data_IF_735486262462
#
_entry.id   IF_735486262462
#
_cell.length_a   1.000
_cell.length_b   1.000
_cell.length_c   1.000
_cell.angle_alpha   90.00
_cell.angle_beta   90.00
_cell.angle_gamma   90.00
#
_symmetry.space_group_name_H-M   'P 1'
#
loop_
_entity.id
_entity.type
_entity.pdbx_description
1 polymer ?
#
# COMPACT_ATOMS: atom_id res chain seq x y z
N UNK A 1 35.51 100.63 -32.49
CA UNK A 1 35.59 99.02 -32.52
C UNK A 1 34.07 99.39 -33.64
N UNK A 2 34.19 97.95 -34.72
CA UNK A 2 33.01 98.28 -35.49
C UNK A 2 31.82 97.40 -34.31
N UNK A 3 30.49 98.02 -34.40
CA UNK A 3 29.81 97.70 -33.57
C UNK A 3 28.41 96.11 -33.86
N UNK A 4 28.92 96.11 -35.13
CA UNK A 4 28.57 94.60 -35.29
C UNK A 4 29.28 93.23 -35.20
N UNK A 5 30.61 93.51 -34.54
CA UNK A 5 31.09 92.52 -33.98
C UNK A 5 30.72 92.02 -32.67
N UNK A 6 30.67 92.99 -31.92
CA UNK A 6 29.69 93.01 -30.54
C UNK A 6 28.68 92.11 -30.34
N UNK A 7 27.78 92.10 -31.13
CA UNK A 7 25.90 91.42 -31.54
C UNK A 7 26.67 90.01 -31.50
N UNK A 8 27.44 89.67 -32.62
CA UNK A 8 27.85 88.13 -33.00
C UNK A 8 27.95 87.61 -31.90
N UNK A 9 29.52 88.60 -30.96
CA UNK A 9 29.93 88.02 -29.73
C UNK A 9 28.61 87.60 -28.66
N UNK A 10 27.72 88.49 -28.61
CA UNK A 10 26.66 88.25 -27.34
C UNK A 10 26.01 87.02 -27.87
N UNK A 11 25.48 86.48 -28.99
CA UNK A 11 24.73 85.62 -29.53
C UNK A 11 25.52 84.50 -29.35
N UNK A 12 26.85 84.82 -29.74
CA UNK A 12 27.92 83.54 -29.65
C UNK A 12 27.92 82.90 -28.05
N UNK A 13 28.27 83.99 -27.24
CA UNK A 13 27.53 84.00 -25.58
C UNK A 13 26.54 83.25 -25.44
N UNK A 14 25.65 83.74 -25.75
CA UNK A 14 24.29 83.06 -25.48
C UNK A 14 24.00 81.77 -25.81
N UNK A 15 24.42 81.18 -27.06
CA UNK A 15 24.49 79.58 -27.59
C UNK A 15 25.62 78.97 -26.88
N UNK A 16 26.41 79.43 -26.41
CA UNK A 16 27.57 78.36 -25.29
C UNK A 16 26.91 78.47 -24.02
N UNK A 17 26.11 79.45 -23.50
CA UNK A 17 25.67 79.11 -22.48
C UNK A 17 24.23 78.06 -22.46
N UNK A 18 23.61 78.24 -23.43
CA UNK A 18 22.43 77.23 -23.91
C UNK A 18 22.65 75.88 -24.07
N UNK A 19 23.53 75.50 -24.41
CA UNK A 19 24.71 74.52 -24.87
C UNK A 19 25.60 73.66 -23.54
N UNK A 20 25.70 74.65 -22.55
CA UNK A 20 26.31 74.07 -21.47
C UNK A 20 24.58 73.93 -20.16
N UNK A 21 24.15 74.81 -20.31
CA UNK A 21 22.49 74.50 -19.74
C UNK A 21 22.02 72.85 -20.61
N UNK A 22 21.99 72.81 -21.25
CA UNK A 22 21.53 71.81 -22.27
C UNK A 22 22.50 70.24 -21.42
N UNK A 23 24.04 70.21 -21.73
CA UNK A 23 25.09 69.52 -21.05
C UNK A 23 24.64 68.76 -19.83
N UNK A 24 24.50 70.04 -18.81
CA UNK A 24 24.12 69.82 -17.37
C UNK A 24 22.87 68.97 -17.06
N UNK A 25 21.86 69.38 -17.84
CA UNK A 25 20.16 68.68 -17.78
C UNK A 25 20.62 67.18 -18.22
N UNK A 26 20.99 66.89 -19.39
CA UNK A 26 21.59 66.13 -19.82
C UNK A 26 22.27 64.83 -18.80
N UNK A 27 23.06 65.34 -18.76
CA UNK A 27 24.28 64.98 -17.19
C UNK A 27 23.04 64.46 -16.28
N UNK A 28 22.52 65.16 -16.01
CA UNK A 28 21.81 65.11 -14.07
C UNK A 28 20.59 63.98 -14.83
N UNK A 29 19.85 63.96 -15.47
CA UNK A 29 19.02 63.17 -16.36
C UNK A 29 19.71 61.71 -15.89
N UNK A 30 21.25 61.47 -16.74
CA UNK A 30 21.80 60.25 -17.37
C UNK A 30 21.96 59.67 -15.72
N UNK A 31 22.35 60.50 -14.78
CA UNK A 31 22.43 59.96 -13.39
C UNK A 31 21.33 59.37 -12.34
N UNK A 32 20.51 60.31 -12.92
CA UNK A 32 19.03 59.58 -12.43
C UNK A 32 18.65 58.46 -12.44
N UNK A 33 18.68 58.47 -13.70
CA UNK A 33 18.44 57.01 -14.59
C UNK A 33 19.22 56.12 -14.23
N UNK A 34 20.32 56.15 -13.94
CA UNK A 34 21.43 55.31 -13.57
C UNK A 34 21.10 54.49 -12.14
N UNK A 35 21.07 56.11 -11.21
CA UNK A 35 21.01 55.70 -9.88
C UNK A 35 19.54 54.77 -9.49
N UNK A 36 18.16 55.35 -10.68
CA UNK A 36 17.60 54.64 -10.64
C UNK A 36 17.61 52.78 -10.98
N UNK A 37 18.06 52.67 -11.93
CA UNK A 37 18.45 51.42 -12.39
C UNK A 37 19.25 50.30 -11.83
N UNK A 38 20.20 50.78 -11.04
CA UNK A 38 20.65 50.08 -9.81
C UNK A 38 19.77 49.99 -8.99
N UNK A 39 19.16 50.66 -8.29
CA UNK A 39 18.47 50.71 -7.33
C UNK A 39 17.59 49.74 -7.58
N UNK A 40 16.91 49.51 -8.69
CA UNK A 40 15.70 48.40 -9.08
C UNK A 40 16.66 46.98 -9.35
N UNK A 41 17.89 47.47 -10.22
CA UNK A 41 18.43 46.22 -10.20
C UNK A 41 18.69 45.12 -8.75
N UNK A 42 19.30 46.09 -7.70
CA UNK A 42 19.93 45.51 -6.31
C UNK A 42 18.01 44.74 -5.93
N UNK A 43 17.20 45.59 -6.01
CA UNK A 43 15.69 45.52 -5.27
C UNK A 43 15.16 44.46 -6.05
N UNK A 44 15.63 43.98 -7.54
CA UNK A 44 15.01 42.85 -7.66
C UNK A 44 15.93 41.46 -7.67
N UNK A 45 16.88 41.80 -7.60
CA UNK A 45 18.05 40.59 -6.76
C UNK A 45 17.63 40.38 -5.87
N UNK A 46 17.59 41.11 -4.59
CA UNK A 46 16.75 40.83 -3.24
C UNK A 46 15.91 40.45 -2.99
N UNK A 47 14.60 40.45 -3.72
CA UNK A 47 13.76 39.86 -4.11
C UNK A 47 13.39 38.61 -4.01
N UNK A 48 14.49 38.16 -5.68
CA UNK A 48 14.84 36.93 -6.15
C UNK A 48 15.10 36.20 -5.13
N UNK A 49 16.31 36.44 -4.49
CA UNK A 49 16.67 35.55 -3.22
C UNK A 49 16.10 35.49 -2.19
N UNK A 50 14.85 36.61 -1.71
CA UNK A 50 13.66 36.29 -0.41
C UNK A 50 12.76 35.25 -1.09
N UNK A 51 12.27 35.49 -2.16
CA UNK A 51 11.23 34.79 -2.80
C UNK A 51 11.94 32.98 -2.75
N UNK A 52 12.99 33.36 -3.29
CA UNK A 52 13.72 31.78 -3.95
C UNK A 52 14.28 31.32 -2.21
N UNK A 53 14.38 31.63 -1.68
CA UNK A 53 14.73 30.81 -0.26
C UNK A 53 13.26 30.75 0.64
N UNK A 54 12.11 31.94 0.60
CA UNK A 54 11.15 31.07 1.48
C UNK A 54 10.60 29.64 0.53
N UNK A 55 10.47 30.07 -1.45
CA UNK A 55 9.89 28.75 -1.67
C UNK A 55 10.33 27.51 -1.61
N UNK A 56 12.01 27.21 -1.26
CA UNK A 56 13.06 26.60 -0.71
C UNK A 56 12.60 26.05 0.45
N UNK A 57 12.95 26.67 1.26
CA UNK A 57 12.53 26.84 2.82
C UNK A 57 10.08 25.80 3.12
N UNK A 58 9.71 26.70 2.48
CA UNK A 58 8.35 26.09 2.64
C UNK A 58 8.24 24.68 1.62
N UNK A 59 8.77 24.59 -0.06
CA UNK A 59 8.71 23.25 -0.46
C UNK A 59 9.30 22.25 0.11
N UNK A 60 10.85 22.21 1.06
CA UNK A 60 11.27 21.17 1.95
C UNK A 60 10.84 21.00 2.96
N UNK A 61 9.90 21.84 3.94
CA UNK A 61 9.22 21.89 5.02
C UNK A 61 8.09 20.76 4.40
N UNK A 62 7.24 21.16 3.32
CA UNK A 62 6.00 20.45 2.86
C UNK A 62 6.15 19.01 2.69
N UNK A 63 7.71 18.60 2.37
CA UNK A 63 8.26 17.27 1.66
C UNK A 63 8.61 16.82 2.78
N UNK A 64 9.72 17.27 3.68
CA UNK A 64 10.34 16.28 4.60
C UNK A 64 9.78 15.88 5.69
N UNK A 65 8.61 16.60 6.16
CA UNK A 65 8.11 16.28 7.07
C UNK A 65 6.92 15.19 7.15
N UNK A 66 6.30 15.41 6.05
CA UNK A 66 5.12 14.13 5.60
C UNK A 66 6.02 12.93 5.56
N UNK A 67 7.21 12.84 4.87
CA UNK A 67 8.60 11.78 4.80
C UNK A 67 8.74 11.13 5.86
N UNK A 68 9.32 11.99 7.23
CA UNK A 68 9.85 11.72 8.70
C UNK A 68 8.42 10.80 9.05
N UNK A 69 7.54 11.32 8.89
CA UNK A 69 6.08 10.67 9.31
C UNK A 69 5.91 8.94 8.99
N UNK A 70 5.86 9.74 7.31
CA UNK A 70 6.17 7.65 6.78
C UNK A 70 7.17 6.86 7.35
N UNK A 71 8.42 7.44 7.35
CA UNK A 71 9.59 6.41 8.02
C UNK A 71 9.20 5.83 9.38
N UNK A 72 9.04 6.69 10.18
CA UNK A 72 8.52 6.71 11.91
C UNK A 72 6.93 5.76 11.67
N UNK A 73 6.23 5.62 10.96
CA UNK A 73 5.39 4.62 10.67
C UNK A 73 5.82 3.23 10.41
N UNK A 74 6.82 3.50 9.29
CA UNK A 74 7.64 2.06 8.88
C UNK A 74 8.70 1.46 10.27
N UNK A 75 9.03 2.61 11.03
CA UNK A 75 9.84 1.87 12.16
C UNK A 75 8.92 1.65 12.77
N UNK A 76 7.72 1.42 13.37
CA UNK A 76 6.40 1.15 13.94
C UNK A 76 6.75 -0.19 13.69
N UNK A 77 6.20 -0.53 12.01
CA UNK A 77 5.98 -1.63 11.44
C UNK A 77 6.99 -2.34 11.83
N UNK A 78 8.33 -2.07 11.34
CA UNK A 78 9.71 -3.25 11.24
C UNK A 78 9.78 -3.31 13.00
N UNK A 79 9.11 -2.93 13.79
CA UNK A 79 9.15 -3.23 15.45
C UNK A 79 8.17 -4.15 15.61
N UNK A 80 7.20 -4.40 15.16
CA UNK A 80 6.08 -5.51 14.96
C UNK A 80 4.55 -4.22 15.40
N UNK A 81 4.76 -3.17 15.86
CA UNK A 81 3.64 -2.17 16.23
C UNK A 81 2.51 -2.13 15.20
N UNK A 82 1.64 -2.63 14.94
CA UNK A 82 0.55 -2.19 14.30
C UNK A 82 0.06 -1.71 14.18
N UNK A 83 -0.28 -1.04 15.27
CA UNK A 83 -1.58 -0.28 16.14
C UNK A 83 -1.59 0.98 16.38
N UNK A 84 -0.38 1.72 15.10
CA UNK A 84 -0.25 3.09 15.30
C UNK A 84 -1.18 4.13 14.68
N UNK A 85 -1.83 5.37 15.18
CA UNK A 85 -2.67 6.09 14.56
C UNK A 85 -1.98 7.03 13.70
N UNK A 86 -2.33 7.11 12.27
CA UNK A 86 -1.47 8.60 12.17
C UNK A 86 -2.60 9.20 11.59
N UNK A 87 -2.70 10.59 11.90
CA UNK A 87 -3.17 11.81 11.70
C UNK A 87 -3.37 12.11 10.18
N UNK A 88 -3.88 11.92 9.13
CA UNK A 88 -3.30 12.41 7.73
C UNK A 88 -4.37 13.46 7.29
N UNK A 89 -3.64 14.70 7.49
CA UNK A 89 -4.36 16.30 7.03
C UNK A 89 -4.31 16.77 5.74
N UNK A 90 -3.37 15.74 4.63
CA UNK A 90 -3.49 16.06 3.44
C UNK A 90 -3.92 15.33 2.08
N UNK A 91 -4.43 16.06 1.54
CA UNK A 91 -5.29 15.12 0.23
C UNK A 91 -4.06 15.58 -1.06
N UNK A 92 -2.81 15.38 -1.29
CA UNK A 92 -1.92 14.91 -2.46
C UNK A 92 -1.21 13.82 -1.99
N UNK A 93 -1.11 13.05 -3.04
CA UNK A 93 -0.36 11.79 -3.32
C UNK A 93 0.32 11.20 -2.11
N UNK A 94 1.53 12.12 -1.43
CA UNK A 94 1.79 11.59 -0.22
C UNK A 94 0.94 11.54 0.49
N UNK A 95 -0.33 12.36 1.17
CA UNK A 95 -1.57 11.63 1.84
C UNK A 95 -1.94 10.71 1.59
N UNK A 96 -2.15 10.12 0.35
CA UNK A 96 -2.62 9.21 -0.57
C UNK A 96 -2.01 7.86 -0.23
N UNK A 97 -0.31 8.03 -0.24
CA UNK A 97 0.40 6.96 0.19
C UNK A 97 0.77 6.27 1.34
N UNK A 98 0.23 7.53 2.48
CA UNK A 98 0.20 7.24 3.63
C UNK A 98 -0.95 6.70 4.35
N UNK A 99 -2.38 7.31 3.12
CA UNK A 99 -3.33 6.02 3.51
C UNK A 99 -2.78 5.02 3.00
N UNK A 100 -2.23 4.55 1.74
CA UNK A 100 -2.07 2.94 1.64
C UNK A 100 -1.45 2.22 2.40
N UNK A 101 -0.17 3.21 2.70
CA UNK A 101 0.61 2.37 4.20
C UNK A 101 -0.31 1.96 5.57
N UNK A 102 -1.08 2.58 5.91
CA UNK A 102 -2.01 3.08 6.89
C UNK A 102 -3.17 1.22 6.69
N UNK A 103 -3.49 1.28 5.58
CA UNK A 103 -4.26 0.12 4.94
C UNK A 103 -3.69 -1.23 5.85
N UNK A 104 -2.29 -0.69 4.68
CA UNK A 104 -1.17 -2.25 4.88
C UNK A 104 -0.94 -2.72 6.67
N UNK A 105 -0.62 -1.71 7.27
CA UNK A 105 -0.65 -1.85 8.75
C UNK A 105 -1.62 -2.25 9.12
N UNK A 106 -2.86 -2.23 9.23
CA UNK A 106 -3.91 -2.70 9.58
C UNK A 106 -4.31 -4.01 9.20
N UNK A 107 -3.81 -4.20 8.20
CA UNK A 107 -3.81 -5.59 7.56
C UNK A 107 -3.14 -6.68 7.91
N UNK A 108 -1.58 -6.12 8.37
CA UNK A 108 -0.66 -6.96 9.12
C UNK A 108 -1.27 -7.19 10.58
N UNK A 109 -1.72 -6.32 11.25
CA UNK A 109 -2.20 -6.22 12.33
C UNK A 109 -3.29 -7.72 12.49
N UNK A 110 -4.34 -7.41 11.62
CA UNK A 110 -5.56 -8.50 11.69
C UNK A 110 -4.68 -10.08 11.21
N UNK A 111 -3.56 -9.93 10.04
CA UNK A 111 -3.16 -11.35 10.07
C UNK A 111 -2.01 -11.89 11.30
N UNK A 112 -1.78 -11.06 11.93
CA UNK A 112 -1.34 -11.32 13.23
C UNK A 112 -2.09 -11.87 14.02
N UNK A 113 -3.20 -11.42 14.42
CA UNK A 113 -3.91 -11.88 15.17
C UNK A 113 -4.44 -13.17 14.98
N UNK A 114 -4.93 -13.05 13.79
CA UNK A 114 -6.01 -14.31 13.09
C UNK A 114 -4.48 -15.79 13.27
N UNK A 115 -3.60 -15.63 12.97
CA UNK A 115 -2.23 -16.37 12.83
C UNK A 115 -2.19 -16.82 14.63
N UNK A 116 -1.74 -16.23 15.50
CA UNK A 116 -2.08 -16.30 16.57
C UNK A 116 -3.39 -17.21 17.32
N UNK A 117 -4.73 -17.06 16.50
CA UNK A 117 -5.61 -17.51 17.11
C UNK A 117 -5.43 -19.16 16.33
N UNK A 118 -4.82 -19.14 14.84
CA UNK A 118 -4.60 -20.32 14.31
C UNK A 118 -3.45 -21.13 15.46
N UNK A 119 -2.55 -20.37 15.30
CA UNK A 119 -1.59 -21.20 16.48
C UNK A 119 -2.24 -22.07 17.80
N UNK A 120 -3.17 -21.51 18.08
CA UNK A 120 -3.67 -21.89 19.20
C UNK A 120 -4.81 -22.82 18.69
N UNK A 121 -5.73 -23.19 17.76
CA UNK A 121 -6.15 -24.03 17.22
C UNK A 121 -5.21 -24.86 16.61
N UNK A 122 -4.36 -24.92 16.23
CA UNK A 122 -2.94 -26.29 15.81
C UNK A 122 -2.69 -26.94 17.35
N UNK A 123 -2.20 -26.32 18.12
CA UNK A 123 -2.14 -26.97 19.36
C UNK A 123 -3.03 -27.78 19.95
N UNK A 124 -4.23 -27.45 19.85
CA UNK A 124 -5.29 -28.40 20.94
C UNK A 124 -5.39 -29.29 20.01
N UNK A 125 -5.02 -29.23 18.49
CA UNK A 125 -5.26 -30.16 17.37
C UNK A 125 -4.57 -31.24 18.01
N UNK A 126 -3.09 -30.83 17.86
CA UNK A 126 -1.93 -32.28 18.30
C UNK A 126 -1.90 -32.46 19.29
N UNK A 127 -2.28 -31.63 21.02
CA UNK A 127 -2.81 -32.84 21.82
C UNK A 127 -3.70 -33.62 21.53
N UNK A 128 -4.54 -32.98 20.67
CA UNK A 128 -6.13 -34.55 20.65
C UNK A 128 -5.53 -35.43 20.22
N UNK A 129 -4.45 -35.43 19.29
CA UNK A 129 -3.79 -36.52 18.79
C UNK A 129 -2.85 -37.45 19.24
N UNK A 130 -2.16 -36.26 20.46
CA UNK A 130 -1.47 -37.34 21.03
C UNK A 130 -2.17 -38.22 22.31
N UNK A 131 -2.86 -37.64 22.94
CA UNK A 131 -4.03 -38.00 23.42
C UNK A 131 -4.58 -39.12 23.01
N UNK A 132 -4.97 -39.10 22.02
CA UNK A 132 -5.43 -40.30 21.14
C UNK A 132 -4.48 -41.37 21.01
N UNK A 133 -3.20 -41.11 20.63
CA UNK A 133 -2.36 -41.98 20.35
C UNK A 133 -2.03 -42.96 21.31
N UNK A 134 -2.01 -41.98 22.52
CA UNK A 134 -1.70 -42.34 24.11
C UNK A 134 -2.80 -43.50 24.76
N UNK A 135 -3.69 -43.01 24.19
CA UNK A 135 -4.96 -43.82 24.44
C UNK A 135 -4.87 -45.39 23.92
N UNK A 136 -4.50 -45.56 22.74
CA UNK A 136 -4.14 -46.86 21.72
C UNK A 136 -3.43 -47.27 22.42
N UNK A 137 -2.28 -46.83 22.99
CA UNK A 137 -0.83 -47.67 23.37
C UNK A 137 -1.60 -47.73 24.54
N UNK A 138 -1.79 -47.26 25.65
CA UNK A 138 -2.35 -47.81 26.88
C UNK A 138 -3.32 -48.98 26.90
N UNK A 139 -4.36 -49.32 25.68
CA UNK A 139 -5.02 -50.39 25.22
C UNK A 139 -4.58 -51.52 25.02
N UNK A 140 -3.60 -51.40 23.80
CA UNK A 140 -2.54 -52.31 23.61
C UNK A 140 -2.00 -52.99 24.60
N UNK A 141 -1.01 -51.76 25.39
CA UNK A 141 -0.36 -52.75 26.99
C UNK A 141 -1.12 -53.54 27.64
N UNK A 142 -2.24 -52.63 27.80
CA UNK A 142 -3.78 -53.33 29.03
C UNK A 142 -4.46 -54.54 28.14
N UNK A 143 -4.12 -54.96 26.59
CA UNK A 143 -4.36 -56.02 25.99
C UNK A 143 -3.25 -57.18 26.02
N UNK A 144 -2.24 -56.87 26.27
CA UNK A 144 -1.11 -57.98 27.01
C UNK A 144 -1.38 -58.88 28.15
N UNK A 145 -2.12 -57.94 28.93
CA UNK A 145 -2.05 -58.85 30.01
C UNK A 145 -2.73 -60.22 29.98
N UNK A 146 -2.59 -61.39 30.69
CA UNK A 146 -3.04 -62.66 30.31
C UNK A 146 -4.86 -63.17 29.87
N UNK A 147 -5.16 -62.70 28.63
CA UNK A 147 -6.59 -62.67 28.11
C UNK A 147 -7.32 -64.06 29.37
N UNK A 148 -7.98 -64.31 30.64
CA UNK A 148 -9.07 -64.95 30.48
C UNK A 148 -9.61 -65.49 29.39
N UNK A 149 -9.31 -66.31 28.54
CA UNK A 149 -9.81 -67.13 27.23
C UNK A 149 -11.34 -67.56 27.62
N UNK A 150 -11.83 -65.84 26.99
CA UNK A 150 -13.62 -66.26 27.42
C UNK A 150 -13.54 -67.20 26.61
N UNK A 151 -14.41 -68.78 26.90
CA UNK A 151 -14.69 -69.69 25.90
C UNK A 151 -15.47 -69.20 24.82
N UNK A 152 -15.80 -68.65 24.00
CA UNK A 152 -16.90 -68.44 22.83
C UNK A 152 -17.91 -69.69 23.09
N UNK A 153 -19.21 -69.38 23.42
CA UNK A 153 -20.12 -70.23 23.13
C UNK A 153 -20.30 -70.32 21.86
N UNK A 154 -20.66 -71.75 21.45
CA UNK A 154 -20.93 -72.08 20.21
C UNK A 154 -20.28 -71.49 18.63
N UNK A 155 -19.27 -72.48 18.38
CA UNK A 155 -18.66 -72.14 17.15
C UNK A 155 -20.41 -72.44 16.07
N UNK A 156 -21.06 -73.07 16.14
CA UNK A 156 -22.43 -73.58 15.45
C UNK A 156 -23.23 -72.02 14.90
N UNK A 157 -23.35 -71.64 15.69
CA UNK A 157 -24.26 -70.34 15.59
C UNK A 157 -23.68 -69.49 13.99
N UNK A 158 -22.74 -69.36 13.83
CA UNK A 158 -22.25 -68.29 12.79
C UNK A 158 -22.08 -68.97 11.08
N UNK A 159 -22.27 -70.57 11.45
CA UNK A 159 -22.78 -70.81 9.90
C UNK A 159 -24.05 -70.43 9.54
N UNK A 160 -25.28 -70.36 10.75
CA UNK A 160 -26.33 -69.80 10.30
C UNK A 160 -26.86 -68.13 10.05
N UNK A 161 -25.80 -67.67 10.75
CA UNK A 161 -25.57 -65.88 10.43
C UNK A 161 -25.06 -65.85 9.12
N UNK A 162 -24.31 -66.89 8.60
CA UNK A 162 -23.65 -66.60 7.22
C UNK A 162 -24.34 -67.28 5.98
N UNK A 163 -24.72 -67.83 6.02
CA UNK A 163 -25.98 -68.05 5.08
C UNK A 163 -27.31 -67.57 5.13
N UNK A 164 -27.94 -66.48 6.47
CA UNK A 164 -28.71 -65.46 6.50
C UNK A 164 -28.52 -64.47 5.93
N UNK A 165 -26.79 -63.97 5.58
CA UNK A 165 -26.65 -62.59 4.84
C UNK A 165 -25.89 -63.00 3.34
N UNK A 166 -25.42 -64.35 3.12
CA UNK A 166 -25.51 -64.51 0.99
C UNK A 166 -26.82 -64.76 1.01
N UNK A 167 -27.96 -65.12 1.26
CA UNK A 167 -29.37 -64.98 0.86
C UNK A 167 -30.19 -63.43 0.62
N UNK A 168 -29.58 -62.64 1.52
CA UNK A 168 -30.22 -61.69 1.66
C UNK A 168 -28.81 -60.79 0.66
N UNK A 169 -28.31 -60.94 0.18
CA UNK A 169 -26.97 -60.24 -0.62
C UNK A 169 -28.11 -60.87 -2.48
N UNK A 170 -28.41 -61.71 -2.35
CA UNK A 170 -28.95 -62.38 -3.86
C UNK A 170 -30.65 -61.06 -4.13
N UNK A 171 -30.91 -60.57 -2.90
CA UNK A 171 -32.66 -59.69 -3.09
C UNK A 171 -32.25 -58.65 -2.93
N UNK A 172 -30.80 -58.15 -3.23
CA UNK A 172 -30.78 -56.72 -3.31
C UNK A 172 -29.84 -55.99 -4.74
N UNK A 173 -29.80 -57.50 -5.92
CA UNK A 173 -29.48 -57.42 -7.22
C UNK A 173 -30.56 -56.62 -7.91
N UNK A 174 -31.72 -55.70 -7.57
CA UNK A 174 -32.31 -54.91 -8.77
C UNK A 174 -31.76 -53.53 -8.14
N UNK A 175 -31.13 -52.45 -7.44
CA UNK A 175 -30.89 -51.52 -6.81
C UNK A 175 -29.54 -50.92 -7.63
N UNK A 176 -28.54 -51.92 -8.09
CA UNK A 176 -27.40 -51.45 -9.03
C UNK A 176 -27.75 -50.82 -10.63
N UNK A 177 -28.86 -50.98 -11.04
CA UNK A 177 -29.23 -50.77 -11.96
C UNK A 177 -29.66 -48.87 -11.93
N UNK A 178 -29.94 -48.70 -10.95
CA UNK A 178 -30.74 -47.34 -10.55
C UNK A 178 -29.27 -46.37 -10.74
N UNK A 179 -27.94 -46.41 -9.94
CA UNK A 179 -26.87 -45.89 -10.04
C UNK A 179 -26.22 -45.37 -11.49
N UNK A 180 -26.07 -45.98 -11.77
CA UNK A 180 -25.71 -46.34 -13.45
C UNK A 180 -26.06 -44.86 -14.26
N UNK A 181 -27.77 -44.92 -14.08
CA UNK A 181 -28.73 -43.80 -15.05
C UNK A 181 -28.05 -42.62 -14.63
N UNK A 182 -28.02 -42.09 -13.16
CA UNK A 182 -27.44 -40.83 -12.82
C UNK A 182 -26.48 -40.44 -12.97
N UNK A 183 -25.13 -41.27 -13.45
CA UNK A 183 -23.79 -40.55 -13.68
C UNK A 183 -23.49 -39.62 -14.90
N UNK A 184 -24.64 -40.18 -15.86
CA UNK A 184 -24.33 -39.60 -17.42
C UNK A 184 -25.33 -38.37 -17.65
N UNK A 185 -25.48 -38.03 -16.43
CA UNK A 185 -26.55 -36.80 -16.44
C UNK A 185 -25.49 -35.55 -15.92
N UNK A 186 -24.47 -35.62 -15.55
CA UNK A 186 -23.76 -34.95 -14.39
C UNK A 186 -22.46 -34.07 -15.78
N UNK A 187 -21.94 -35.07 -16.48
CA UNK A 187 -21.05 -34.64 -17.48
C UNK A 187 -21.70 -33.36 -18.27
N UNK A 188 -23.14 -33.61 -18.94
CA UNK A 188 -23.52 -32.60 -19.59
C UNK A 188 -23.88 -31.06 -18.76
N UNK A 189 -23.40 -30.62 -17.50
CA UNK A 189 -24.35 -29.73 -17.02
C UNK A 189 -22.89 -29.11 -16.59
N UNK A 190 -21.50 -29.25 -17.52
CA UNK A 190 -20.42 -28.51 -16.51
C UNK A 190 -19.91 -27.59 -18.10
N UNK A 191 -20.29 -28.11 -19.36
CA UNK A 191 -20.09 -27.33 -20.39
C UNK A 191 -21.46 -26.13 -21.51
N UNK A 192 -21.61 -25.50 -20.30
CA UNK A 192 -22.86 -24.94 -20.70
C UNK A 192 -23.11 -23.34 -20.06
N UNK A 193 -22.08 -22.47 -20.14
CA UNK A 193 -21.80 -21.46 -19.66
C UNK A 193 -21.35 -20.36 -20.89
N UNK A 194 -22.89 -19.41 -21.33
CA UNK A 194 -22.14 -18.62 -22.54
C UNK A 194 -21.77 -17.28 -21.94
N UNK A 195 -20.46 -17.47 -22.67
CA UNK A 195 -20.11 -15.56 -23.17
C UNK A 195 -19.07 -14.89 -22.72
N UNK A 196 -17.97 -14.90 -22.73
CA UNK A 196 -17.50 -13.28 -23.63
C UNK A 196 -16.11 -12.98 -24.33
N UNK A 197 -15.12 -13.24 -24.81
CA UNK A 197 -14.80 -12.37 -25.72
C UNK A 197 -14.24 -11.80 -24.97
N UNK A 198 -12.84 -12.02 -24.96
CA UNK A 198 -11.59 -10.85 -25.64
C UNK A 198 -9.96 -11.22 -24.79
N UNK A 199 -9.06 -11.42 -26.26
CA UNK A 199 -8.01 -11.00 -26.92
C UNK A 199 -6.72 -10.97 -25.61
N UNK A 200 -5.60 -11.80 -26.19
CA UNK A 200 -4.00 -11.45 -26.04
C UNK A 200 -3.90 -11.46 -27.48
N UNK A 201 -3.23 -10.50 -28.33
CA UNK A 201 -1.67 -10.41 -29.37
C UNK A 201 -0.92 -10.48 -28.07
#
# INVERSE_FOLDING_TARGET
>A
MNPLFASAKLDADKLVELQIAGAKSAFESAERSYMITITVSIGALLVGIVLGGLLGLTTVRAISRPLDRLIGLLQRIARGEFNSRVIIDRDDEIGIALRHLQAMQAKLGFDREVSRFEGVRRGRRAERTVGARRRVALADTALGAPRRRQRLPHRDDFAMAAQLVVARLHQCAPWTCAISASTTCSTACIDGVPGRSAEAM
#
